data_IF_076049478576
#
_entry.id   IF_076049478576
#
_cell.length_a   1.000
_cell.length_b   1.000
_cell.length_c   1.000
_cell.angle_alpha   90.00
_cell.angle_beta   90.00
_cell.angle_gamma   90.00
#
_symmetry.space_group_name_H-M   'P 1'
#
loop_
_entity.id
_entity.type
_entity.pdbx_description
1 polymer ?
#
# COMPACT_ATOMS: atom_id res chain seq x y z
N UNK A 1 7.25 -11.21 20.12
CA UNK A 1 8.47 -11.86 18.86
C UNK A 1 8.56 -10.48 17.99
N UNK A 2 9.84 -10.03 17.96
CA UNK A 2 9.91 -8.16 17.50
C UNK A 2 9.89 -8.55 15.72
N UNK A 3 8.90 -7.27 15.30
CA UNK A 3 8.99 -7.17 14.08
C UNK A 3 10.09 -6.13 13.37
N UNK A 4 10.94 -6.54 12.29
CA UNK A 4 11.76 -5.74 11.61
C UNK A 4 11.38 -5.42 10.52
N UNK A 5 11.26 -3.93 9.88
CA UNK A 5 11.07 -3.68 8.68
C UNK A 5 12.29 -2.95 7.68
N UNK A 6 12.43 -3.73 6.83
CA UNK A 6 13.62 -3.43 5.70
C UNK A 6 12.64 -3.06 4.40
N UNK A 7 13.47 -2.41 3.52
CA UNK A 7 12.88 -2.20 2.12
C UNK A 7 13.32 -3.74 1.68
N UNK A 8 12.27 -3.85 0.71
CA UNK A 8 11.69 -5.29 -0.78
C UNK A 8 13.24 -4.77 -1.20
N UNK A 9 13.63 -6.03 -1.66
CA UNK A 9 14.20 -6.43 -2.87
C UNK A 9 13.88 -7.25 -4.07
N UNK A 10 13.91 -7.52 -4.90
CA UNK A 10 14.01 -8.36 -5.96
C UNK A 10 13.70 -9.56 -5.72
N UNK A 11 14.11 -10.19 -4.57
CA UNK A 11 14.28 -11.51 -4.11
C UNK A 11 13.08 -11.10 -3.37
N UNK A 12 12.46 -10.49 -2.84
CA UNK A 12 10.81 -10.60 -1.95
C UNK A 12 9.64 -10.57 -3.22
N UNK A 13 9.96 -9.92 -3.92
CA UNK A 13 8.97 -9.82 -4.89
C UNK A 13 7.88 -10.86 -5.13
N UNK A 14 8.18 -11.93 -4.98
CA UNK A 14 7.45 -13.31 -5.29
C UNK A 14 6.34 -13.24 -4.13
N UNK A 15 6.95 -13.01 -2.53
CA UNK A 15 6.67 -13.20 -1.46
C UNK A 15 5.11 -11.77 -1.51
N UNK A 16 5.89 -10.36 -1.76
CA UNK A 16 5.09 -9.27 -1.84
C UNK A 16 3.79 -9.72 -3.02
N UNK A 17 4.07 -10.47 -4.21
CA UNK A 17 2.91 -11.06 -4.80
C UNK A 17 2.09 -12.03 -4.04
N UNK A 18 2.61 -12.88 -3.36
CA UNK A 18 1.31 -13.90 -2.58
C UNK A 18 0.83 -13.02 -1.63
N UNK A 19 1.54 -11.73 -0.81
CA UNK A 19 0.68 -11.09 0.24
C UNK A 19 -0.02 -9.73 -0.62
N UNK A 20 0.15 -9.65 -1.38
CA UNK A 20 -0.98 -8.68 -2.34
C UNK A 20 -2.00 -9.53 -2.85
N UNK A 21 -2.07 -10.83 -3.62
CA UNK A 21 -3.24 -11.52 -3.75
C UNK A 21 -3.73 -11.68 -2.60
N UNK A 22 -3.51 -12.02 -1.24
CA UNK A 22 -4.33 -12.08 0.07
C UNK A 22 -4.87 -11.35 0.36
N UNK A 23 -4.50 -9.94 -0.22
CA UNK A 23 -4.98 -8.41 0.02
C UNK A 23 -6.20 -8.38 -1.52
N UNK A 24 -5.87 -8.71 -2.25
CA UNK A 24 -7.01 -8.80 -3.21
C UNK A 24 -8.39 -9.43 -3.23
N UNK A 25 -7.52 -11.03 -2.63
CA UNK A 25 -8.89 -11.55 -2.43
C UNK A 25 -9.64 -11.64 -1.27
N UNK A 26 -9.32 -10.83 -0.67
CA UNK A 26 -9.55 -10.04 1.03
C UNK A 26 -10.79 -9.35 0.53
N UNK A 27 -10.28 -8.61 -0.22
CA UNK A 27 -10.95 -6.82 -0.82
C UNK A 27 -12.15 -7.29 -1.47
N UNK A 28 -11.76 -8.42 -2.26
CA UNK A 28 -13.08 -8.85 -3.48
C UNK A 28 -14.03 -9.41 -2.37
N UNK A 29 -14.02 -10.26 -1.49
CA UNK A 29 -14.73 -10.81 -0.75
C UNK A 29 -15.43 -10.17 -0.07
N UNK A 30 -14.85 -8.92 0.37
CA UNK A 30 -15.66 -8.15 1.43
C UNK A 30 -16.05 -6.74 0.61
N UNK A 31 -15.15 -6.29 0.11
CA UNK A 31 -15.41 -4.78 -0.50
C UNK A 31 -15.53 -4.47 -1.84
N UNK A 32 -15.13 -4.84 -2.68
CA UNK A 32 -14.76 -4.45 -3.63
C UNK A 32 -14.90 -5.88 -5.13
N UNK A 33 -15.88 -6.45 -5.66
CA UNK A 33 -15.74 -7.60 -6.48
C UNK A 33 -15.26 -7.37 -7.76
N UNK A 34 -15.14 -5.78 -7.98
CA UNK A 34 -14.37 -5.72 -9.74
C UNK A 34 -13.20 -5.85 -9.68
N UNK A 35 -11.92 -6.22 -8.43
CA UNK A 35 -10.39 -6.56 -8.11
C UNK A 35 -10.31 -7.56 -9.32
N UNK A 36 -9.34 -7.83 -9.50
CA UNK A 36 -8.94 -8.89 -10.80
C UNK A 36 -7.76 -9.56 -9.92
N UNK A 37 -7.72 -10.67 -9.28
CA UNK A 37 -7.53 -11.72 -8.41
C UNK A 37 -5.93 -12.00 -9.49
N UNK A 38 -6.37 -11.80 -10.90
CA UNK A 38 -5.20 -12.55 -11.66
C UNK A 38 -4.14 -11.13 -12.29
N UNK A 39 -4.40 -10.35 -11.96
CA UNK A 39 -3.46 -9.27 -12.52
C UNK A 39 -1.95 -8.98 -11.16
N UNK A 40 -1.95 -9.96 -10.01
CA UNK A 40 -0.64 -9.42 -9.26
C UNK A 40 0.28 -10.24 -9.41
N UNK A 41 -0.04 -11.63 -10.32
CA UNK A 41 0.91 -12.43 -11.13
C UNK A 41 0.95 -12.54 -12.70
N UNK A 42 -0.04 -11.89 -13.27
CA UNK A 42 0.36 -11.09 -14.44
C UNK A 42 1.40 -10.28 -14.80
N UNK A 43 1.46 -9.80 -16.29
CA UNK A 43 2.69 -8.41 -16.73
C UNK A 43 2.37 -7.55 -15.90
N UNK A 44 1.24 -7.11 -15.75
CA UNK A 44 1.34 -5.54 -15.53
C UNK A 44 1.54 -5.71 -13.77
N UNK A 45 1.07 -6.62 -13.23
CA UNK A 45 1.60 -6.71 -11.76
C UNK A 45 2.59 -6.91 -11.46
N UNK A 46 3.24 -7.34 -12.11
CA UNK A 46 4.93 -7.94 -11.99
C UNK A 46 5.90 -6.50 -12.15
N UNK A 47 5.51 -6.26 -13.33
CA UNK A 47 5.98 -5.20 -13.62
C UNK A 47 5.46 -3.76 -12.82
N UNK A 48 4.66 -3.60 -12.33
CA UNK A 48 4.18 -2.74 -11.28
C UNK A 48 5.46 -2.96 -9.64
N UNK A 49 5.40 -4.02 -9.08
CA UNK A 49 5.66 -4.25 -8.18
C UNK A 49 7.30 -4.25 -8.43
N UNK A 50 7.81 -4.31 -9.67
CA UNK A 50 9.21 -4.63 -9.79
C UNK A 50 9.83 -2.66 -10.13
N UNK A 51 8.86 -2.07 -10.54
CA UNK A 51 9.09 -0.44 -10.70
C UNK A 51 8.63 -0.13 -9.13
N UNK A 52 7.75 -0.21 -8.41
CA UNK A 52 8.07 0.58 -6.80
C UNK A 52 9.23 -0.65 -5.99
N UNK A 53 9.84 -1.43 -6.60
CA UNK A 53 11.10 -1.91 -5.67
C UNK A 53 12.23 -1.70 -6.33
N UNK A 54 12.33 -1.46 -7.69
CA UNK A 54 13.79 -0.91 -8.38
C UNK A 54 14.06 0.82 -8.36
N UNK A 55 12.62 1.73 -9.04
CA UNK A 55 12.80 2.74 -9.12
C UNK A 55 12.70 4.00 -8.30
N UNK A 56 13.38 4.80 -8.46
CA UNK A 56 13.17 5.99 -7.19
C UNK A 56 12.65 6.65 -6.68
N UNK A 57 11.14 6.91 -7.69
CA UNK A 57 9.91 7.16 -7.86
C UNK A 57 9.19 6.18 -7.15
N UNK A 58 9.43 4.90 -6.45
CA UNK A 58 8.88 3.69 -5.71
C UNK A 58 9.22 3.50 -4.87
N UNK A 59 8.56 2.51 -3.44
CA UNK A 59 8.95 2.07 -2.29
C UNK A 59 8.24 0.95 -2.51
N UNK A 60 9.06 -0.40 -1.56
CA UNK A 60 8.41 -1.15 -1.15
C UNK A 60 8.62 -1.78 0.05
N UNK A 61 7.96 -1.93 1.19
CA UNK A 61 8.76 -2.44 2.42
C UNK A 61 8.46 -3.47 3.30
N UNK A 62 8.92 -4.68 3.43
CA UNK A 62 8.23 -5.70 4.19
C UNK A 62 8.54 -6.35 5.84
N UNK A 63 7.46 -6.46 6.71
CA UNK A 63 7.81 -6.46 7.77
C UNK A 63 8.19 -8.09 8.01
N UNK A 64 9.21 -8.11 8.54
CA UNK A 64 9.53 -9.61 8.64
C UNK A 64 9.71 -10.02 10.45
N UNK A 65 9.08 -11.48 10.63
CA UNK A 65 8.93 -11.76 12.35
C UNK A 65 9.14 -12.80 11.58
N UNK A 66 10.91 -13.44 12.91
CA UNK A 66 11.31 -15.07 12.90
C UNK A 66 12.05 -15.45 11.37
N UNK A 67 12.67 -14.73 10.45
CA UNK A 67 12.43 -14.83 9.47
C UNK A 67 11.59 -15.21 7.91
N UNK A 68 10.51 -14.89 8.72
CA UNK A 68 9.09 -14.95 7.42
C UNK A 68 8.82 -13.32 7.18
N UNK A 69 8.34 -13.16 6.00
CA UNK A 69 7.50 -12.08 5.97
C UNK A 69 6.56 -11.93 5.96
N UNK A 70 5.79 -11.60 6.88
CA UNK A 70 4.21 -11.36 7.36
C UNK A 70 3.38 -9.86 7.34
N UNK A 71 4.06 -9.23 6.48
CA UNK A 71 3.42 -8.08 5.76
C UNK A 71 4.02 -7.12 4.93
N UNK A 72 3.61 -5.91 3.90
CA UNK A 72 4.15 -5.36 3.38
C UNK A 72 3.60 -4.10 2.82
N UNK A 73 4.35 -2.74 2.31
CA UNK A 73 3.68 -2.07 2.02
C UNK A 73 4.40 -1.68 0.63
N UNK A 74 3.04 -1.27 -0.44
CA UNK A 74 4.01 -0.37 -1.48
C UNK A 74 3.32 0.76 -1.83
N UNK A 75 3.78 1.72 -1.96
CA UNK A 75 3.89 3.16 -2.62
C UNK A 75 4.97 4.19 -3.29
N UNK A 76 4.73 5.05 -4.09
CA UNK A 76 5.10 5.93 -4.85
C UNK A 76 4.81 7.52 -4.92
N UNK A 77 5.86 7.60 -5.22
CA UNK A 77 5.40 9.42 -5.78
C UNK A 77 4.16 9.76 -7.23
N UNK A 78 3.71 10.30 -6.99
CA UNK A 78 2.26 10.43 -7.84
C UNK A 78 2.51 11.73 -8.86
N UNK A 79 2.48 11.05 -10.54
CA UNK A 79 2.89 12.11 -11.43
C UNK A 79 1.62 12.89 -11.29
N UNK A 80 1.70 14.46 -10.72
CA UNK A 80 1.08 15.83 -10.63
C UNK A 80 0.88 16.33 -11.75
N UNK A 81 2.02 15.95 -12.51
CA UNK A 81 2.21 16.89 -13.96
C UNK A 81 0.63 17.29 -14.81
N UNK A 82 0.26 15.80 -14.83
CA UNK A 82 -1.20 15.69 -15.85
C UNK A 82 -2.34 16.42 -14.61
N UNK A 83 -2.34 16.79 -13.44
CA UNK A 83 -3.38 16.94 -12.66
C UNK A 83 -3.90 18.66 -13.40
N UNK A 84 -5.41 18.89 -13.21
CA UNK A 84 -6.09 20.32 -13.19
C UNK A 84 -6.10 21.11 -12.08
N UNK A 85 -5.34 20.30 -10.86
CA UNK A 85 -4.99 21.06 -9.96
C UNK A 85 -3.50 21.58 -9.98
N UNK A 86 -3.52 22.11 -8.78
CA UNK A 86 -1.84 22.59 -8.38
C UNK A 86 -1.80 21.77 -7.08
N UNK A 87 -0.98 20.44 -7.34
CA UNK A 87 -0.96 20.08 -5.84
C UNK A 87 0.35 20.21 -5.83
N UNK A 88 0.53 19.81 -4.28
CA UNK A 88 2.05 20.04 -3.47
C UNK A 88 2.71 18.34 -4.08
N UNK A 89 3.89 18.42 -3.67
CA UNK A 89 5.25 17.12 -4.29
C UNK A 89 3.81 15.87 -3.26
N UNK A 90 3.78 15.13 -4.05
CA UNK A 90 2.90 14.29 -3.32
C UNK A 90 3.10 12.83 -3.77
N UNK A 91 3.22 11.84 -1.99
CA UNK A 91 2.92 10.29 -2.58
C UNK A 91 1.87 9.42 -2.40
N UNK A 92 1.59 8.60 -2.51
CA UNK A 92 0.67 7.32 -2.66
C UNK A 92 0.91 5.97 -1.95
N UNK A 93 -0.03 6.05 -0.73
CA UNK A 93 0.55 4.74 -0.28
C UNK A 93 -0.74 3.57 -1.14
N UNK A 94 -0.13 2.83 -1.61
CA UNK A 94 -1.13 2.17 -3.27
C UNK A 94 -1.43 1.18 -2.38
N UNK A 95 -0.80 0.04 -1.92
CA UNK A 95 -0.94 -1.02 -1.21
C UNK A 95 -0.63 -1.45 0.31
N UNK A 96 -1.20 -2.26 1.17
CA UNK A 96 -1.09 -2.46 2.45
C UNK A 96 -1.45 -3.80 3.09
N UNK A 97 -0.60 -4.61 3.60
CA UNK A 97 -1.19 -5.79 3.80
C UNK A 97 0.11 -6.39 5.09
N UNK A 98 -1.17 -6.95 5.79
CA UNK A 98 -0.78 -7.76 7.18
C UNK A 98 -1.24 -8.91 7.61
N UNK A 99 -0.99 -9.60 7.51
CA UNK A 99 -1.51 -11.34 7.93
C UNK A 99 -2.26 -11.07 9.06
N UNK A 100 -3.60 -11.74 8.68
CA UNK A 100 -4.65 -11.78 9.90
C UNK A 100 -3.85 -12.05 11.05
N UNK A 101 -3.33 -12.80 11.53
CA UNK A 101 -2.67 -13.69 12.96
C UNK A 101 -1.61 -12.57 13.45
N UNK A 102 -1.41 -11.83 12.49
CA UNK A 102 -0.40 -10.37 12.79
C UNK A 102 -1.02 -9.29 13.13
N UNK A 103 -2.15 -8.37 12.45
CA UNK A 103 -2.85 -8.07 12.92
C UNK A 103 -2.97 -7.32 14.49
N UNK A 104 -3.35 -5.94 14.49
CA UNK A 104 -3.50 -5.73 16.27
C UNK A 104 -2.22 -5.33 16.60
N UNK A 105 -0.96 -5.41 16.26
CA UNK A 105 0.64 -5.40 16.48
C UNK A 105 0.62 -4.18 16.11
N UNK A 106 1.98 -3.74 16.24
CA UNK A 106 2.47 -2.33 15.65
C UNK A 106 3.05 -2.42 14.04
N UNK A 107 2.89 -3.80 13.61
CA UNK A 107 3.33 -3.77 12.32
C UNK A 107 2.73 -2.85 11.29
N UNK A 108 1.76 -2.56 10.89
CA UNK A 108 1.53 -1.86 10.37
C UNK A 108 1.41 -0.09 10.90
N UNK A 109 1.53 0.42 11.43
CA UNK A 109 2.18 1.16 12.16
C UNK A 109 3.85 1.28 11.70
N UNK A 110 4.54 0.29 11.73
CA UNK A 110 5.89 0.31 11.59
C UNK A 110 6.11 0.58 10.01
N UNK A 111 5.62 -0.24 9.09
CA UNK A 111 5.38 -0.07 7.53
C UNK A 111 4.77 1.44 7.45
N UNK A 112 4.10 2.14 7.73
CA UNK A 112 3.40 3.47 7.61
C UNK A 112 4.04 4.05 7.93
N UNK A 113 5.15 3.63 9.34
CA UNK A 113 6.12 4.94 9.55
C UNK A 113 7.74 4.54 8.62
N UNK A 114 7.63 3.81 7.77
CA UNK A 114 8.85 3.44 7.12
C UNK A 114 8.36 4.18 5.42
N UNK A 115 7.54 3.86 5.13
CA UNK A 115 6.68 5.22 3.94
C UNK A 115 7.10 6.57 4.59
N UNK A 116 6.39 7.14 5.22
CA UNK A 116 6.51 8.52 5.67
C UNK A 116 8.23 8.39 5.97
N UNK A 117 8.73 7.92 6.31
CA UNK A 117 10.40 8.43 6.28
C UNK A 117 11.23 8.28 4.82
N UNK A 118 10.93 7.10 4.18
CA UNK A 118 10.94 7.28 2.30
C UNK A 118 10.58 8.68 1.60
N UNK A 119 8.42 9.10 2.31
CA UNK A 119 8.54 10.07 1.72
C UNK A 119 9.04 11.64 2.08
N UNK A 120 9.30 11.61 3.44
CA UNK A 120 10.19 13.19 3.66
C UNK A 120 12.17 13.03 2.83
N UNK A 121 12.41 11.69 2.96
CA UNK A 121 13.34 11.63 2.12
C UNK A 121 13.44 12.24 0.30
N UNK A 122 12.24 12.30 -0.29
CA UNK A 122 11.58 12.35 -1.13
C UNK A 122 11.25 13.77 -1.44
N UNK A 123 11.24 14.70 -0.18
CA UNK A 123 10.23 16.22 -0.27
C UNK A 123 8.90 16.40 -0.25
N UNK A 124 8.46 15.28 0.16
CA UNK A 124 6.89 15.00 -0.15
C UNK A 124 6.35 15.94 0.86
N UNK A 125 5.07 16.34 0.23
CA UNK A 125 4.39 17.62 1.20
C UNK A 125 3.22 16.96 2.21
N UNK A 126 2.38 15.74 1.05
CA UNK A 126 1.12 15.08 1.04
C UNK A 126 1.57 13.94 0.91
N UNK A 127 1.16 13.09 2.03
CA UNK A 127 0.44 11.72 1.62
C UNK A 127 -1.00 11.10 1.06
N UNK A 128 -1.55 10.44 0.03
CA UNK A 128 -2.61 10.14 -0.06
C UNK A 128 -2.70 8.43 0.09
N UNK A 129 -4.06 8.08 0.28
CA UNK A 129 -4.11 6.63 0.20
C UNK A 129 -5.92 6.55 -0.36
N UNK A 130 -6.08 5.29 -1.12
CA UNK A 130 -7.57 5.38 -1.63
C UNK A 130 -7.97 3.68 -0.86
N UNK A 131 -8.95 3.68 -0.15
CA UNK A 131 -9.22 2.88 0.45
C UNK A 131 -10.86 2.24 0.18
N UNK A 132 -11.45 0.97 0.50
CA UNK A 132 -12.61 1.05 -0.02
C UNK A 132 -13.66 1.71 0.83
N UNK A 133 -14.77 2.46 0.46
CA UNK A 133 -15.98 2.85 1.44
C UNK A 133 -16.17 1.98 2.87
N UNK A 134 -16.20 0.73 2.51
CA UNK A 134 -16.72 -0.01 3.38
C UNK A 134 -15.87 -1.03 4.05
N UNK A 135 -14.54 -0.47 3.77
CA UNK A 135 -12.97 -0.76 4.86
C UNK A 135 -13.20 -0.17 5.87
N UNK A 136 -13.85 -0.44 6.89
CA UNK A 136 -13.96 0.59 8.15
C UNK A 136 -12.58 0.49 9.22
N UNK A 137 -11.99 -0.84 9.16
CA UNK A 137 -10.49 -1.07 9.81
C UNK A 137 -9.75 -0.62 9.07
N UNK A 138 -9.59 -0.44 7.49
CA UNK A 138 -8.55 0.69 7.23
C UNK A 138 -8.60 1.96 7.40
N UNK A 139 -9.67 2.90 7.01
CA UNK A 139 -10.04 4.05 7.08
C UNK A 139 -9.87 4.44 8.24
N UNK A 140 -10.43 3.58 9.31
CA UNK A 140 -9.90 4.03 11.20
C UNK A 140 -7.93 4.12 11.36
N UNK A 141 -7.24 3.11 10.64
CA UNK A 141 -6.28 3.01 10.78
C UNK A 141 -5.51 4.15 9.96
N UNK A 142 -5.97 4.66 9.18
CA UNK A 142 -5.23 5.93 8.09
C UNK A 142 -5.68 6.71 9.07
N UNK A 143 -6.88 7.06 9.35
CA UNK A 143 -7.32 8.70 9.99
C UNK A 143 -6.32 8.56 11.69
N UNK A 144 -6.33 7.50 12.57
CA UNK A 144 -5.14 7.26 13.45
C UNK A 144 -3.57 7.78 12.83
N UNK A 145 -3.19 7.65 11.87
CA UNK A 145 -2.21 8.70 11.34
C UNK A 145 -2.09 9.44 10.69
N UNK A 146 -3.72 10.78 10.61
CA UNK A 146 -3.61 11.87 10.38
C UNK A 146 -4.04 12.15 8.84
N UNK A 147 -4.19 10.78 8.29
CA UNK A 147 -5.18 11.12 7.01
C UNK A 147 -6.52 11.63 7.59
N UNK A 148 -6.77 12.46 6.26
CA UNK A 148 -8.37 13.29 6.53
C UNK A 148 -9.16 12.78 5.20
N UNK A 149 -10.57 12.59 5.14
CA UNK A 149 -11.09 12.83 3.65
C UNK A 149 -11.30 13.55 2.70
N UNK A 150 -10.74 13.77 1.60
CA UNK A 150 -10.30 14.86 0.53
C UNK A 150 -11.19 14.53 -0.57
N UNK A 151 -11.17 13.37 -0.97
CA UNK A 151 -12.22 12.65 -2.09
C UNK A 151 -12.85 11.83 -2.08
N UNK A 152 -14.76 11.76 -2.67
CA UNK A 152 -15.25 10.82 -2.54
C UNK A 152 -15.87 10.15 -4.06
N UNK A 153 -15.76 8.72 -4.23
CA UNK A 153 -16.14 8.86 -5.35
C UNK A 153 -17.73 8.21 -5.14
N UNK A 154 -18.86 8.68 -5.75
CA UNK A 154 -20.21 8.51 -5.70
C UNK A 154 -20.86 7.45 -6.80
N UNK A 155 -21.53 6.27 -6.70
CA UNK A 155 -21.39 5.37 -8.12
C UNK A 155 -23.25 5.62 -7.56
N UNK A 156 -23.98 5.27 -8.92
CA UNK A 156 -25.46 4.55 -8.97
C UNK A 156 -25.28 3.78 -10.35
N UNK A 157 -25.88 2.30 -10.24
CA UNK A 157 -26.35 1.67 -11.70
C UNK A 157 -27.26 2.19 -11.83
N UNK A 158 -27.09 1.97 -13.41
CA UNK A 158 -28.03 2.29 -14.24
C UNK A 158 -29.14 1.34 -14.37
#
# INVERSE_FOLDING_TARGET
>A
MESKIKSATIEDLKRVQELNLMLFEKEYAEFDNTLNCNWTFGEDGTEYFKGRIIEDDGCVFVAVVDDEIVGYLAGGLMDNKKSYRVLPNSAELENMFVLDNRRGTDIGSKLYQAFVDWSKSKSVKRLRVSASAQNVAGINFYRKNGFVDYDLILETNL
#
